data_IF_802209457717
#
_entry.id   IF_802209457717
#
_cell.length_a   1.000
_cell.length_b   1.000
_cell.length_c   1.000
_cell.angle_alpha   90.00
_cell.angle_beta   90.00
_cell.angle_gamma   90.00
#
_symmetry.space_group_name_H-M   'P 1'
#
loop_
_entity.id
_entity.type
_entity.pdbx_description
1 polymer ?
#
# COMPACT_ATOMS: atom_id res chain seq x y z
N UNK A 1 -14.38 -25.43 63.79
CA UNK A 1 -15.30 -25.00 62.85
C UNK A 1 -14.85 -24.44 61.21
N UNK A 2 -15.16 -25.31 60.15
CA UNK A 2 -14.27 -25.55 58.76
C UNK A 2 -15.43 -24.36 58.04
N UNK A 3 -14.40 -23.64 57.26
CA UNK A 3 -14.91 -23.21 55.76
C UNK A 3 -14.54 -24.06 54.64
N UNK A 4 -15.23 -24.41 54.26
CA UNK A 4 -15.29 -24.59 52.20
C UNK A 4 -15.06 -23.44 51.72
N UNK A 5 -13.74 -23.63 50.96
CA UNK A 5 -14.39 -23.13 49.51
C UNK A 5 -14.11 -23.87 48.32
N UNK A 6 -15.17 -23.95 48.18
CA UNK A 6 -15.20 -24.49 46.87
C UNK A 6 -14.81 -23.52 45.53
N UNK A 7 -14.21 -24.10 44.93
CA UNK A 7 -13.60 -23.38 43.53
C UNK A 7 -14.33 -23.97 42.40
N UNK A 8 -15.14 -23.27 41.92
CA UNK A 8 -15.95 -23.50 40.48
C UNK A 8 -15.28 -23.22 39.45
N UNK A 9 -14.08 -24.16 38.48
CA UNK A 9 -13.56 -23.96 37.67
C UNK A 9 -14.57 -23.84 35.95
N UNK A 10 -14.87 -22.68 36.00
CA UNK A 10 -15.84 -22.70 34.84
C UNK A 10 -15.10 -22.65 33.34
N UNK A 11 -15.34 -24.18 32.79
CA UNK A 11 -15.16 -24.68 31.79
C UNK A 11 -15.78 -23.59 30.61
N UNK A 12 -15.08 -22.57 29.57
CA UNK A 12 -15.95 -22.18 28.64
C UNK A 12 -15.29 -22.75 27.81
N UNK A 13 -16.44 -23.82 27.20
CA UNK A 13 -16.36 -24.41 26.02
C UNK A 13 -17.00 -23.53 25.29
N UNK A 14 -16.58 -23.21 24.19
CA UNK A 14 -16.44 -22.29 22.98
C UNK A 14 -17.69 -23.18 21.96
N UNK A 15 -18.72 -23.31 22.13
CA UNK A 15 -19.81 -23.41 21.11
C UNK A 15 -19.60 -22.64 19.81
N UNK A 16 -18.67 -22.57 18.64
CA UNK A 16 -19.00 -22.24 17.93
C UNK A 16 -20.15 -23.58 17.05
N UNK A 17 -20.96 -22.80 16.79
CA UNK A 17 -22.29 -23.78 16.62
C UNK A 17 -22.71 -22.28 15.72
N UNK A 18 -22.56 -22.57 13.96
CA UNK A 18 -23.71 -21.72 13.15
C UNK A 18 -23.88 -20.54 12.38
N UNK A 19 -22.39 -20.03 12.26
CA UNK A 19 -21.65 -19.09 11.11
C UNK A 19 -20.67 -20.27 10.71
N UNK A 20 -20.98 -20.27 9.46
CA UNK A 20 -19.39 -20.53 8.58
C UNK A 20 -18.87 -20.42 8.63
N UNK A 21 -17.71 -20.09 9.25
CA UNK A 21 -16.72 -19.29 8.64
C UNK A 21 -16.45 -19.89 7.22
N UNK A 22 -16.56 -18.68 5.78
CA UNK A 22 -16.07 -18.73 4.77
C UNK A 22 -15.09 -19.35 4.32
N UNK A 23 -14.49 -20.06 3.81
CA UNK A 23 -12.97 -20.43 3.88
C UNK A 23 -12.00 -19.79 3.45
N UNK A 24 -10.79 -19.78 3.73
CA UNK A 24 -9.65 -18.79 3.56
C UNK A 24 -9.50 -18.59 1.90
N UNK A 25 -9.96 -17.30 1.88
CA UNK A 25 -9.86 -16.59 0.22
C UNK A 25 -8.55 -17.96 -0.39
N UNK A 26 -8.77 -18.64 -1.81
CA UNK A 26 -8.07 -19.23 -2.51
C UNK A 26 -6.59 -18.26 -3.20
N UNK A 27 -5.45 -18.61 -2.59
CA UNK A 27 -4.30 -17.12 -3.13
C UNK A 27 -3.57 -18.69 -4.27
N UNK A 28 -3.53 -19.53 -4.25
CA UNK A 28 -2.77 -20.26 -5.18
C UNK A 28 -3.59 -20.34 -6.36
N UNK A 29 -3.16 -20.84 -7.71
CA UNK A 29 -3.55 -21.74 -8.50
C UNK A 29 -3.61 -23.08 -8.19
N UNK A 30 -4.49 -23.87 -8.99
CA UNK A 30 -5.25 -25.40 -8.55
C UNK A 30 -3.36 -25.75 -8.98
N UNK A 31 -2.93 -26.68 -8.39
CA UNK A 31 -2.19 -27.81 -8.34
C UNK A 31 -0.58 -26.36 -8.27
N UNK A 32 -0.87 -25.54 -8.27
CA UNK A 32 0.38 -24.73 -7.40
C UNK A 32 1.55 -25.20 -6.95
N UNK A 33 2.34 -25.18 -6.83
CA UNK A 33 3.99 -25.27 -5.52
C UNK A 33 4.24 -23.85 -5.93
N UNK A 34 4.26 -23.05 -4.78
CA UNK A 34 4.95 -21.53 -4.84
C UNK A 34 6.62 -22.05 -4.81
N UNK A 35 7.47 -22.07 -6.22
CA UNK A 35 8.86 -21.49 -6.08
C UNK A 35 9.05 -20.56 -5.08
N UNK A 36 10.06 -20.79 -4.25
CA UNK A 36 10.98 -19.74 -3.52
C UNK A 36 11.58 -18.54 -4.42
N UNK A 37 11.06 -17.51 -4.17
CA UNK A 37 11.43 -15.88 -5.05
C UNK A 37 12.90 -15.56 -4.34
N UNK A 38 13.62 -15.25 -5.01
CA UNK A 38 14.68 -15.05 -4.96
C UNK A 38 14.60 -13.46 -4.07
N UNK A 39 15.04 -12.94 -3.04
CA UNK A 39 14.77 -11.87 -2.49
C UNK A 39 15.73 -10.65 -3.73
N UNK A 40 14.58 -9.46 -4.18
CA UNK A 40 14.92 -8.78 -5.04
C UNK A 40 16.07 -7.62 -3.68
N UNK A 41 17.09 -7.40 -4.17
CA UNK A 41 18.26 -6.33 -3.55
C UNK A 41 17.42 -5.17 -4.06
N UNK A 42 17.64 -3.79 -3.96
CA UNK A 42 17.82 -2.47 -4.14
C UNK A 42 18.99 -2.21 -5.17
N UNK A 43 19.24 -2.04 -6.35
CA UNK A 43 20.37 -2.41 -7.47
C UNK A 43 21.58 -1.24 -7.03
N UNK A 44 21.29 -0.64 -5.95
CA UNK A 44 22.22 0.67 -5.83
C UNK A 44 22.38 0.73 -4.27
N UNK A 45 22.95 0.27 -3.48
CA UNK A 45 23.38 0.30 -2.00
C UNK A 45 22.86 2.15 -1.59
N UNK A 46 22.18 1.89 -0.58
CA UNK A 46 21.37 3.18 0.14
C UNK A 46 20.39 3.88 -0.67
N UNK A 47 19.69 3.19 -1.77
CA UNK A 47 18.20 3.26 -2.21
C UNK A 47 17.53 2.28 -1.63
N UNK A 48 16.34 2.52 -0.59
CA UNK A 48 15.06 1.73 -0.41
C UNK A 48 14.15 1.96 -1.28
N UNK A 49 13.91 1.05 -2.79
CA UNK A 49 13.10 1.06 -3.14
C UNK A 49 12.00 0.40 -2.67
N UNK A 50 11.97 -0.54 -2.40
CA UNK A 50 10.83 -1.66 -1.30
C UNK A 50 10.22 -0.83 -0.13
N UNK A 51 10.74 0.70 0.36
CA UNK A 51 10.57 1.48 1.62
C UNK A 51 9.45 2.04 1.22
N UNK A 52 8.31 1.96 1.93
CA UNK A 52 6.95 2.65 1.74
C UNK A 52 6.56 3.37 2.74
N UNK A 53 6.42 4.44 3.24
CA UNK A 53 5.39 5.30 3.86
C UNK A 53 4.01 4.98 4.32
N UNK A 54 3.70 4.54 5.00
CA UNK A 54 2.18 4.49 5.23
C UNK A 54 2.05 5.31 6.25
N UNK A 55 0.56 6.08 5.89
CA UNK A 55 0.02 7.34 6.49
C UNK A 55 1.52 8.28 6.81
N UNK A 56 2.39 8.68 5.92
CA UNK A 56 2.78 9.69 5.66
C UNK A 56 2.98 11.04 6.21
N UNK A 57 1.86 11.25 6.03
CA UNK A 57 1.01 13.01 6.71
C UNK A 57 1.00 13.11 8.53
N UNK A 58 1.42 11.24 8.96
CA UNK A 58 1.24 11.26 10.60
C UNK A 58 2.93 12.31 11.32
N UNK A 59 3.92 11.94 10.20
CA UNK A 59 5.17 11.70 10.38
C UNK A 59 5.09 13.72 10.83
N UNK A 60 6.65 13.88 11.22
CA UNK A 60 6.65 15.48 11.62
C UNK A 60 6.51 16.16 10.53
N UNK A 61 7.48 15.83 9.28
CA UNK A 61 7.97 16.30 8.16
C UNK A 61 7.65 15.58 6.89
N UNK A 62 5.88 15.37 6.68
CA UNK A 62 5.60 14.49 5.60
C UNK A 62 6.26 14.68 3.95
N UNK A 63 6.22 13.53 3.37
CA UNK A 63 7.05 13.68 2.49
C UNK A 63 8.58 13.75 2.78
N UNK A 64 8.91 14.65 3.41
CA UNK A 64 10.28 14.90 3.49
C UNK A 64 11.29 13.96 4.64
N UNK A 65 10.47 13.36 6.07
CA UNK A 65 10.83 12.04 6.62
C UNK A 65 11.35 11.12 5.62
N UNK A 66 10.32 10.39 5.04
CA UNK A 66 10.53 9.75 4.22
C UNK A 66 11.69 9.46 2.57
N UNK A 67 11.97 10.84 2.63
CA UNK A 67 12.86 11.21 1.49
C UNK A 67 14.34 11.36 2.11
N UNK A 68 14.41 11.17 3.59
CA UNK A 68 15.41 11.92 4.65
C UNK A 68 15.28 10.10 4.18
N UNK A 69 14.94 9.12 4.15
CA UNK A 69 15.22 7.61 4.25
C UNK A 69 15.09 7.03 3.59
N UNK A 70 15.08 7.70 2.12
CA UNK A 70 15.45 7.59 1.06
C UNK A 70 14.68 6.48 0.34
N UNK A 71 13.19 6.32 0.97
CA UNK A 71 12.38 5.75 0.55
C UNK A 71 11.53 6.43 -0.50
N UNK A 72 10.82 5.66 -1.90
CA UNK A 72 10.55 5.82 -2.89
C UNK A 72 8.99 5.88 -2.95
N UNK A 73 8.10 5.85 -1.72
CA UNK A 73 6.98 5.41 -2.23
C UNK A 73 6.30 5.99 -0.71
N UNK A 74 5.55 7.16 -0.87
CA UNK A 74 4.75 7.15 0.35
C UNK A 74 3.12 7.35 0.40
N UNK A 75 2.18 7.20 1.37
CA UNK A 75 1.14 7.08 1.34
C UNK A 75 0.32 8.90 2.04
N UNK A 76 -0.89 9.05 1.22
CA UNK A 76 -2.04 10.54 1.64
C UNK A 76 -3.29 10.04 1.63
N UNK A 77 -3.88 9.93 2.98
CA UNK A 77 -5.32 9.89 3.15
C UNK A 77 -5.97 11.01 2.70
N UNK A 78 -6.87 10.77 1.58
CA UNK A 78 -7.92 12.41 1.20
C UNK A 78 -9.29 12.42 1.76
N UNK A 79 -9.55 12.74 1.92
CA UNK A 79 -11.19 13.84 2.05
C UNK A 79 -11.75 15.25 1.15
N UNK A 80 -12.79 15.47 0.43
CA UNK A 80 -12.84 16.46 0.22
C UNK A 80 -14.10 17.76 1.12
N UNK A 81 -12.96 18.49 1.27
CA UNK A 81 -13.28 19.21 2.75
C UNK A 81 -13.68 21.11 1.31
N UNK A 82 -15.14 21.21 1.15
CA UNK A 82 -15.43 22.75 0.72
C UNK A 82 -14.66 22.49 -0.92
N UNK A 83 -14.59 21.70 -1.38
CA UNK A 83 -13.81 21.47 -3.10
C UNK A 83 -12.68 21.43 -2.33
N UNK A 84 -11.67 21.47 -1.51
CA UNK A 84 -10.68 20.89 -1.43
C UNK A 84 -9.87 19.78 -1.20
N UNK A 85 -9.01 19.27 -1.41
CA UNK A 85 -8.43 18.01 -1.07
C UNK A 85 -7.72 18.01 -0.20
N UNK A 86 -8.18 17.73 1.07
CA UNK A 86 -7.35 17.94 2.30
C UNK A 86 -7.22 16.70 2.96
N UNK A 87 -5.71 16.36 3.55
CA UNK A 87 -5.20 15.41 3.91
C UNK A 87 -5.31 15.15 5.57
N UNK A 88 -5.73 14.14 5.97
CA UNK A 88 -5.64 13.91 7.02
C UNK A 88 -6.19 11.98 7.50
N UNK A 89 -6.01 11.64 9.07
CA UNK A 89 -6.28 10.14 9.26
C UNK A 89 -8.10 10.19 8.82
N UNK A 90 -8.61 10.86 10.01
CA UNK A 90 -10.29 11.00 10.21
C UNK A 90 -10.14 12.19 9.79
N UNK A 91 -11.60 12.53 9.04
CA UNK A 91 -12.70 13.79 8.91
C UNK A 91 -12.80 14.57 10.09
N UNK A 92 -12.19 14.59 11.38
CA UNK A 92 -12.56 15.25 12.60
C UNK A 92 -12.37 16.82 12.52
N UNK A 93 -13.49 17.49 12.67
CA UNK A 93 -13.39 19.02 12.85
C UNK A 93 -12.11 19.57 13.45
N UNK A 94 -11.76 18.44 14.79
CA UNK A 94 -10.35 19.29 15.46
C UNK A 94 -8.91 18.75 14.83
N UNK A 95 -9.18 17.62 14.15
CA UNK A 95 -7.52 17.27 13.14
C UNK A 95 -7.21 18.41 11.88
N UNK A 96 -5.75 18.54 12.31
CA UNK A 96 -5.17 19.18 11.43
C UNK A 96 -5.53 19.18 10.01
N UNK A 97 -5.79 19.70 9.57
CA UNK A 97 -6.09 19.21 7.72
C UNK A 97 -4.78 20.14 7.38
N UNK A 98 -4.27 19.37 6.04
CA UNK A 98 -3.45 20.25 4.87
C UNK A 98 -3.85 19.51 3.46
N UNK A 99 -3.73 21.08 2.83
CA UNK A 99 -4.21 20.67 0.69
C UNK A 99 -3.16 19.67 0.34
N UNK A 100 -3.57 18.43 0.04
CA UNK A 100 -2.26 17.14 -0.81
C UNK A 100 -1.90 18.14 -2.08
N UNK A 101 -2.22 19.12 -2.39
CA UNK A 101 -1.38 20.07 -3.19
C UNK A 101 -0.23 20.27 -2.55
N UNK A 102 -0.30 20.90 -0.75
CA UNK A 102 0.78 21.67 -0.61
C UNK A 102 1.68 20.71 0.46
N UNK A 103 1.49 19.69 0.66
CA UNK A 103 1.87 17.93 1.69
C UNK A 103 3.13 17.88 0.34
N UNK A 104 1.88 17.10 -0.83
CA UNK A 104 2.62 16.27 -1.82
C UNK A 104 3.36 16.52 -3.04
N UNK A 105 1.98 17.22 -4.01
CA UNK A 105 2.12 17.88 -5.09
C UNK A 105 3.27 18.62 -5.70
N UNK A 106 3.17 19.78 -4.89
CA UNK A 106 4.17 20.50 -5.22
C UNK A 106 5.36 20.22 -4.84
N UNK A 107 5.62 20.37 -3.56
CA UNK A 107 7.09 19.84 -3.41
C UNK A 107 7.57 18.44 -4.12
N UNK A 108 6.79 17.18 -4.48
CA UNK A 108 7.11 16.86 -5.39
C UNK A 108 7.72 17.21 -7.20
N UNK A 109 6.99 18.11 -7.50
CA UNK A 109 7.07 18.79 -8.84
C UNK A 109 8.22 19.60 -8.45
N UNK A 110 8.38 20.32 -7.50
CA UNK A 110 9.61 21.53 -7.03
C UNK A 110 10.87 20.52 -7.28
N UNK A 111 11.27 19.50 -6.64
CA UNK A 111 12.10 18.56 -6.62
C UNK A 111 12.56 17.87 -8.20
N UNK A 112 11.34 17.37 -8.97
CA UNK A 112 11.72 17.09 -10.25
C UNK A 112 11.99 18.39 -10.91
N UNK A 113 11.58 19.48 -10.89
CA UNK A 113 11.85 20.75 -11.70
C UNK A 113 13.61 20.89 -11.96
N UNK A 114 13.93 20.32 -10.52
CA UNK A 114 15.41 21.13 -10.11
C UNK A 114 16.56 19.94 -10.29
N UNK A 115 15.48 18.83 -10.55
CA UNK A 115 16.83 17.61 -10.18
C UNK A 115 16.70 16.91 -11.14
N UNK A 116 15.08 16.86 -11.95
CA UNK A 116 14.82 15.48 -12.87
C UNK A 116 13.86 14.10 -12.38
N UNK A 117 13.79 14.37 -11.08
CA UNK A 117 13.68 12.97 -10.60
C UNK A 117 13.32 13.47 -8.81
N UNK A 118 12.66 12.82 -7.88
CA UNK A 118 11.97 13.49 -6.83
C UNK A 118 13.26 13.32 -5.91
N UNK A 119 14.54 12.14 -6.50
CA UNK A 119 15.86 12.04 -5.10
C UNK A 119 16.94 12.34 -5.99
N UNK A 120 16.63 13.02 -7.19
CA UNK A 120 17.97 13.17 -8.49
C UNK A 120 18.66 12.24 -8.71
N UNK A 121 18.54 11.05 -8.82
CA UNK A 121 18.78 9.76 -9.17
C UNK A 121 18.31 8.90 -10.58
N UNK A 122 17.22 9.71 -10.82
CA UNK A 122 16.42 8.76 -12.27
C UNK A 122 15.33 8.08 -12.03
N UNK A 123 15.79 7.39 -10.85
CA UNK A 123 14.05 6.55 -10.25
C UNK A 123 13.20 7.04 -10.15
N UNK A 124 12.07 6.61 -10.67
CA UNK A 124 10.27 6.76 -10.08
C UNK A 124 10.17 6.90 -8.66
N UNK A 125 9.07 7.58 -8.69
CA UNK A 125 8.65 7.69 -7.49
C UNK A 125 7.37 7.38 -7.16
N UNK A 126 6.41 6.78 -6.16
CA UNK A 126 4.75 6.08 -6.09
C UNK A 126 4.58 7.20 -5.17
N UNK A 127 3.45 7.70 -5.06
CA UNK A 127 2.85 8.54 -4.40
C UNK A 127 1.10 7.75 -4.33
N UNK A 128 0.86 6.94 -3.29
CA UNK A 128 -0.14 6.47 -2.91
C UNK A 128 -1.68 7.65 -2.39
N UNK A 129 -2.85 7.14 -2.95
CA UNK A 129 -3.82 8.78 -2.74
C UNK A 129 -4.66 7.67 -2.37
N UNK A 130 -5.07 7.81 -0.71
CA UNK A 130 -6.00 6.61 -0.38
C UNK A 130 -7.37 7.59 -0.51
N UNK A 131 -8.21 7.08 -1.52
CA UNK A 131 -9.64 7.57 -1.07
C UNK A 131 -10.61 7.55 0.25
N UNK A 132 -10.53 8.10 1.43
CA UNK A 132 -10.97 8.18 2.14
C UNK A 132 -12.73 8.08 2.42
N UNK A 133 -13.50 8.52 1.42
CA UNK A 133 -14.27 8.09 0.96
C UNK A 133 -14.80 8.92 -0.64
N UNK A 134 -15.79 7.87 -1.02
CA UNK A 134 -16.03 7.53 -2.57
C UNK A 134 -17.20 9.10 -2.78
N UNK A 135 -17.17 9.36 -3.90
CA UNK A 135 -18.21 10.70 -5.17
C UNK A 135 -17.56 10.89 -5.80
N UNK A 136 -18.44 11.34 -6.69
CA UNK A 136 -18.30 11.94 -7.73
C UNK A 136 -17.84 13.61 -7.44
N UNK A 137 -17.97 14.22 -6.97
CA UNK A 137 -17.17 15.56 -6.49
C UNK A 137 -15.89 15.24 -6.21
N UNK A 138 -15.70 14.49 -4.97
CA UNK A 138 -13.86 14.08 -4.99
C UNK A 138 -13.38 13.49 -5.78
N UNK A 139 -13.86 12.76 -6.87
CA UNK A 139 -13.07 11.97 -7.75
C UNK A 139 -13.22 13.19 -9.26
N UNK A 140 -13.82 14.04 -9.69
CA UNK A 140 -14.07 14.97 -10.18
C UNK A 140 -13.00 16.05 -10.10
N UNK A 141 -12.85 16.41 -8.62
CA UNK A 141 -11.68 17.44 -7.99
C UNK A 141 -10.50 16.66 -8.10
N UNK A 142 -10.11 15.51 -7.64
CA UNK A 142 -9.08 14.57 -7.72
C UNK A 142 -8.33 15.21 -8.98
N UNK A 143 -9.05 14.40 -10.41
CA UNK A 143 -8.82 14.79 -11.89
C UNK A 143 -8.33 15.97 -11.82
N UNK A 144 -8.89 17.06 -12.12
CA UNK A 144 -8.56 18.72 -11.86
C UNK A 144 -7.53 18.69 -11.49
N UNK A 145 -7.26 18.68 -10.46
CA UNK A 145 -6.07 18.55 -9.41
C UNK A 145 -4.49 17.80 -9.89
N UNK A 146 -4.74 16.66 -10.33
CA UNK A 146 -3.88 16.14 -10.78
C UNK A 146 -3.59 16.19 -12.08
N UNK A 147 -4.27 16.55 -12.69
CA UNK A 147 -3.77 17.45 -14.44
C UNK A 147 -3.03 18.55 -14.35
N UNK A 148 -2.46 19.46 -13.41
CA UNK A 148 -1.89 20.20 -13.08
C UNK A 148 0.19 20.18 -12.78
N UNK A 149 -0.20 18.74 -12.80
CA UNK A 149 1.27 18.58 -12.56
C UNK A 149 1.73 17.33 -13.49
N UNK A 150 2.93 17.93 -14.04
CA UNK A 150 3.51 17.54 -15.76
C UNK A 150 4.27 16.34 -15.39
N UNK A 151 4.95 16.26 -13.74
CA UNK A 151 5.73 15.61 -13.22
C UNK A 151 4.89 13.81 -13.26
N UNK A 152 3.82 13.76 -13.34
CA UNK A 152 2.68 12.34 -13.35
C UNK A 152 2.85 11.77 -14.03
N UNK A 153 3.00 10.57 -14.35
CA UNK A 153 2.71 9.37 -15.05
C UNK A 153 1.66 9.42 -15.61
N UNK A 154 0.99 10.45 -17.14
CA UNK A 154 0.39 9.91 -17.88
C UNK A 154 -0.19 8.59 -18.80
N UNK A 155 -1.52 8.39 -18.74
CA UNK A 155 -2.31 7.44 -18.90
C UNK A 155 -3.17 8.15 -20.13
N UNK A 156 -3.17 7.92 -21.66
CA UNK A 156 -4.10 8.06 -22.36
C UNK A 156 -4.59 6.73 -23.33
N UNK A 157 -5.81 6.63 -22.38
CA UNK A 157 -6.36 5.47 -23.19
C UNK A 157 -5.79 4.24 -22.67
N UNK A 158 -4.92 3.06 -23.28
CA UNK A 158 -4.27 1.85 -22.99
C UNK A 158 -2.98 2.26 -22.90
N UNK A 159 -2.58 3.64 -23.50
CA UNK A 159 -0.75 3.98 -23.21
C UNK A 159 -0.83 4.82 -21.92
N UNK A 160 0.19 3.88 -21.54
CA UNK A 160 0.94 4.19 -20.36
C UNK A 160 2.68 5.17 -20.77
N UNK A 161 2.44 6.48 -20.36
CA UNK A 161 3.48 7.12 -20.65
C UNK A 161 4.20 7.77 -19.23
N UNK A 162 5.49 7.10 -18.78
CA UNK A 162 5.82 6.96 -17.79
C UNK A 162 6.33 8.62 -17.23
N UNK A 163 6.06 9.02 -16.15
CA UNK A 163 6.37 10.07 -15.63
C UNK A 163 7.66 10.23 -14.12
N UNK A 164 8.44 10.73 -13.77
CA UNK A 164 9.66 10.77 -12.50
C UNK A 164 8.09 10.47 -11.33
N UNK A 165 7.08 10.87 -11.20
CA UNK A 165 5.55 10.27 -9.97
C UNK A 165 4.97 9.52 -10.15
N UNK A 166 4.71 8.08 -10.00
CA UNK A 166 3.20 7.27 -10.38
C UNK A 166 2.25 7.47 -9.38
N UNK A 167 1.46 8.01 -9.72
CA UNK A 167 0.04 8.03 -8.51
C UNK A 167 -1.01 7.14 -8.65
N UNK A 168 -0.96 6.02 -7.61
CA UNK A 168 -1.52 5.11 -7.35
C UNK A 168 -3.35 5.03 -6.24
N UNK A 169 -4.04 5.19 -7.13
CA UNK A 169 -5.44 5.25 -6.30
C UNK A 169 -5.45 3.67 -5.41
N UNK A 170 -5.68 4.40 -4.27
CA UNK A 170 -6.73 3.05 -2.75
C UNK A 170 -7.66 3.65 -2.10
N UNK A 171 -7.74 2.71 -1.14
CA UNK A 171 -9.24 3.19 -0.54
C UNK A 171 -10.45 2.62 -0.98
N UNK A 172 -11.60 3.59 -1.29
CA UNK A 172 -13.04 3.77 -1.61
C UNK A 172 -13.39 3.01 -3.17
N UNK A 173 -13.74 1.57 -2.88
CA UNK A 173 -13.24 1.09 -4.26
C UNK A 173 -14.01 1.66 -5.30
N UNK A 174 -15.30 2.10 -4.76
CA UNK A 174 -15.84 2.55 -5.91
C UNK A 174 -15.68 3.81 -6.69
N UNK A 175 -14.97 4.80 -5.64
CA UNK A 175 -14.12 6.11 -6.10
C UNK A 175 -13.10 6.01 -6.86
N UNK A 176 -12.20 4.86 -6.75
CA UNK A 176 -11.09 4.60 -7.54
C UNK A 176 -11.66 3.85 -8.87
N UNK A 177 -12.48 2.75 -9.10
CA UNK A 177 -13.47 2.46 -9.91
C UNK A 177 -13.71 3.64 -11.00
N UNK A 178 -14.48 4.47 -10.48
CA UNK A 178 -14.97 5.75 -11.06
C UNK A 178 -14.30 7.01 -11.73
N UNK A 179 -13.18 6.92 -10.84
CA UNK A 179 -12.34 7.77 -11.74
C UNK A 179 -11.08 7.27 -12.86
N UNK A 180 -11.01 5.89 -13.26
CA UNK A 180 -10.46 5.36 -13.87
C UNK A 180 -11.36 4.82 -15.07
N UNK A 181 -12.52 4.36 -15.00
CA UNK A 181 -13.36 4.87 -15.79
C UNK A 181 -13.98 5.78 -16.55
N UNK A 182 -13.98 7.05 -16.16
CA UNK A 182 -14.28 8.04 -16.44
C UNK A 182 -13.70 9.13 -16.65
N UNK A 183 -12.36 9.10 -16.70
CA UNK A 183 -11.00 9.56 -17.53
C UNK A 183 -10.28 8.54 -18.25
N UNK A 184 -10.40 8.75 -19.29
CA UNK A 184 -9.51 7.97 -20.22
C UNK A 184 -8.18 8.12 -20.17
N UNK A 185 -8.24 9.89 -20.40
CA UNK A 185 -6.87 11.24 -20.11
C UNK A 185 -6.97 10.66 -18.64
N UNK A 186 -5.87 10.61 -18.14
CA UNK A 186 -5.49 10.69 -16.66
C UNK A 186 -4.19 10.77 -15.97
N UNK A 187 -4.14 11.23 -14.87
CA UNK A 187 -2.83 10.65 -14.42
C UNK A 187 -2.75 10.15 -13.11
N UNK A 188 -3.41 8.71 -13.03
CA UNK A 188 -3.15 8.01 -11.88
C UNK A 188 -4.18 6.63 -12.53
N UNK A 189 -3.56 5.68 -11.95
CA UNK A 189 -3.67 4.12 -11.58
C UNK A 189 -4.69 3.71 -10.24
N UNK A 190 -5.42 2.18 -10.59
CA UNK A 190 -5.69 2.34 -9.42
C UNK A 190 -4.96 0.78 -8.55
N UNK A 191 -5.22 0.33 -7.58
CA UNK A 191 -5.13 -0.62 -6.87
C UNK A 191 -6.38 -1.69 -6.82
N UNK A 192 -6.11 -2.96 -6.10
CA UNK A 192 -7.64 -3.59 -6.10
C UNK A 192 -6.94 -4.29 -4.50
N UNK A 193 -7.86 -4.14 -3.38
CA UNK A 193 -7.79 -4.46 -2.10
C UNK A 193 -8.78 -6.20 -2.11
N UNK A 194 -9.01 -6.60 -3.30
CA UNK A 194 -9.06 -7.98 -3.31
C UNK A 194 -8.08 -8.95 -4.44
N UNK A 195 -7.62 -9.65 -3.98
CA UNK A 195 -7.12 -10.62 -4.88
C UNK A 195 -7.72 -12.03 -5.41
N UNK A 196 -7.50 -12.36 -6.27
CA UNK A 196 -7.20 -13.62 -6.98
C UNK A 196 -6.28 -14.13 -8.07
N UNK A 197 -6.07 -15.52 -7.97
CA UNK A 197 -5.13 -15.89 -8.97
C UNK A 197 -5.55 -16.08 -10.24
N UNK A 198 -7.14 -16.05 -10.72
CA UNK A 198 -7.33 -15.93 -11.83
C UNK A 198 -8.11 -14.07 -12.67
N UNK A 199 -7.17 -13.29 -11.89
CA UNK A 199 -7.46 -11.81 -12.18
C UNK A 199 -6.87 -12.02 -13.58
N UNK A 200 -7.57 -10.94 -14.67
CA UNK A 200 -7.10 -10.35 -15.47
C UNK A 200 -5.29 -10.18 -15.84
N UNK A 201 -4.80 -10.11 -16.65
CA UNK A 201 -3.47 -9.37 -16.67
C UNK A 201 -3.63 -7.53 -16.52
N UNK A 202 -2.58 -7.17 -15.88
CA UNK A 202 -2.92 -6.08 -15.51
C UNK A 202 -2.71 -4.89 -17.12
N UNK A 203 -3.62 -3.78 -16.90
CA UNK A 203 -3.69 -2.76 -17.73
C UNK A 203 -3.32 -1.32 -17.44
N UNK A 204 -3.34 -0.56 -18.19
CA UNK A 204 -3.17 1.19 -18.38
C UNK A 204 -4.41 1.28 -16.56
N UNK A 205 -5.49 0.76 -16.31
CA UNK A 205 -6.64 1.06 -15.32
C UNK A 205 -6.53 0.39 -13.71
N UNK A 206 -5.31 -0.87 -13.94
CA UNK A 206 -5.22 -1.90 -12.84
C UNK A 206 -4.05 -2.46 -12.51
N UNK A 207 -2.81 -1.68 -12.28
CA UNK A 207 -1.71 -2.00 -12.17
C UNK A 207 -1.27 -2.23 -10.49
N UNK A 208 -2.08 -2.83 -9.65
CA UNK A 208 -1.52 -2.79 -8.38
C UNK A 208 -2.41 -3.66 -7.31
N UNK A 209 -2.03 -4.22 -6.60
CA UNK A 209 -2.80 -4.52 -5.07
C UNK A 209 -2.17 -4.11 -3.80
N UNK A 210 -3.30 -3.52 -3.38
CA UNK A 210 -2.84 -3.31 -1.75
C UNK A 210 -3.85 -4.21 -0.86
N UNK A 211 -3.34 -4.74 -0.37
CA UNK A 211 -4.16 -6.36 0.48
C UNK A 211 -4.16 -5.92 1.59
N UNK A 212 -4.87 -5.99 2.60
CA UNK A 212 -4.82 -6.41 3.85
C UNK A 212 -3.85 -7.68 4.42
N UNK A 213 -2.83 -7.22 5.20
CA UNK A 213 -2.33 -8.35 5.78
C UNK A 213 -2.92 -9.41 6.34
N UNK A 214 -3.61 -9.29 7.05
CA UNK A 214 -5.10 -9.87 8.19
C UNK A 214 -5.75 -10.75 7.29
N UNK A 215 -6.31 -10.15 6.09
CA UNK A 215 -7.04 -11.11 5.36
C UNK A 215 -6.43 -12.42 4.71
N UNK A 216 -5.59 -12.58 4.44
CA UNK A 216 -4.93 -13.51 3.70
C UNK A 216 -3.60 -13.87 4.83
N UNK A 217 -3.24 -13.47 5.20
CA UNK A 217 -2.12 -14.02 6.23
C UNK A 217 -2.34 -14.50 7.99
N UNK A 218 -2.34 -15.10 9.01
CA UNK A 218 -2.59 -15.22 10.35
C UNK A 218 -1.01 -15.30 10.61
N UNK A 219 -0.63 -14.00 10.88
CA UNK A 219 0.83 -13.76 11.53
C UNK A 219 0.74 -13.58 13.28
N UNK A 220 1.81 -13.80 13.68
CA UNK A 220 2.10 -13.34 14.94
C UNK A 220 2.33 -11.56 15.21
N UNK A 221 2.27 -10.95 15.97
CA UNK A 221 2.71 -9.57 16.30
C UNK A 221 3.67 -9.24 15.76
N UNK A 222 4.53 -9.61 15.19
CA UNK A 222 6.12 -9.12 14.90
C UNK A 222 6.03 -9.70 12.96
N UNK A 223 5.01 -10.72 12.81
CA UNK A 223 4.75 -10.84 11.52
C UNK A 223 5.67 -11.83 10.69
N UNK A 224 6.07 -12.77 12.08
CA UNK A 224 6.74 -13.57 10.98
C UNK A 224 5.43 -15.10 11.04
N UNK A 225 6.01 -15.64 9.71
CA UNK A 225 5.05 -16.38 9.28
C UNK A 225 5.59 -17.95 9.28
N UNK A 226 4.56 -18.90 9.47
CA UNK A 226 4.93 -20.39 9.37
C UNK A 226 4.92 -20.49 7.66
N UNK A 227 5.44 -22.01 7.71
CA UNK A 227 5.68 -22.69 5.95
C UNK A 227 4.23 -22.42 4.85
N UNK A 228 3.12 -22.83 5.62
CA UNK A 228 2.38 -22.38 4.76
C UNK A 228 1.90 -21.18 4.86
N UNK A 229 1.99 -20.40 5.80
CA UNK A 229 1.70 -18.66 5.34
C UNK A 229 2.80 -17.75 4.23
N UNK A 230 4.05 -18.69 4.18
CA UNK A 230 5.48 -18.04 3.42
C UNK A 230 4.35 -18.72 2.41
N UNK A 231 4.53 -19.93 2.21
CA UNK A 231 3.94 -20.34 0.58
C UNK A 231 2.67 -19.41 0.06
N UNK A 232 1.79 -19.38 0.89
CA UNK A 232 0.49 -18.58 0.42
C UNK A 232 0.97 -17.13 -0.13
N UNK A 233 2.00 -16.29 1.10
CA UNK A 233 2.75 -14.92 0.53
C UNK A 233 3.39 -15.29 -0.90
N UNK A 234 4.08 -16.14 -1.06
CA UNK A 234 4.87 -16.51 -2.56
C UNK A 234 3.38 -16.85 -3.43
N UNK A 235 2.78 -17.47 -2.96
CA UNK A 235 1.28 -17.90 -4.39
C UNK A 235 1.03 -16.19 -4.22
N UNK A 236 0.76 -15.36 -3.90
CA UNK A 236 0.26 -14.03 -4.25
C UNK A 236 0.76 -13.62 -5.18
N UNK A 237 2.45 -13.15 -4.75
CA UNK A 237 3.14 -12.44 -5.26
C UNK A 237 3.58 -13.25 -6.34
N UNK A 238 3.90 -14.20 -6.66
CA UNK A 238 3.81 -15.25 -7.80
C UNK A 238 2.99 -14.65 -9.21
N UNK A 239 1.51 -14.92 -9.00
CA UNK A 239 0.88 -14.63 -9.47
C UNK A 239 0.33 -13.32 -9.55
N UNK A 240 0.38 -12.35 -9.08
CA UNK A 240 0.67 -10.61 -9.05
C UNK A 240 1.70 -10.34 -10.20
N UNK A 241 3.10 -10.63 -10.16
CA UNK A 241 3.67 -10.73 -11.24
C UNK A 241 3.71 -10.90 -12.33
N UNK A 242 3.18 -12.60 -12.29
CA UNK A 242 2.89 -13.20 -13.73
C UNK A 242 1.37 -12.41 -14.26
N UNK A 243 0.66 -11.69 -13.64
CA UNK A 243 -0.59 -11.17 -13.86
C UNK A 243 0.33 -9.10 -14.36
N UNK A 244 1.19 -8.83 -14.33
CA UNK A 244 1.91 -7.43 -14.40
C UNK A 244 1.69 -6.53 -13.33
N UNK A 245 1.18 -7.01 -12.16
CA UNK A 245 0.75 -5.76 -10.73
C UNK A 245 1.75 -6.22 -10.10
N UNK A 246 2.68 -5.28 -9.57
CA UNK A 246 2.75 -4.91 -7.84
C UNK A 246 2.08 -5.02 -6.99
N UNK A 247 2.39 -5.31 -5.77
CA UNK A 247 1.96 -5.42 -4.61
C UNK A 247 2.45 -5.06 -2.83
N UNK A 248 1.16 -4.50 -2.35
CA UNK A 248 1.74 -3.69 -1.11
C UNK A 248 1.18 -4.64 -0.20
N UNK A 249 0.88 -4.40 1.00
CA UNK A 249 0.28 -4.82 2.50
C UNK A 249 0.24 -3.83 3.02
N UNK A 250 -1.27 -3.44 3.46
CA UNK A 250 -1.33 -2.86 4.87
C UNK A 250 -1.77 -3.38 6.01
N UNK A 251 -1.95 -2.87 7.32
CA UNK A 251 -1.98 -3.59 8.49
C UNK A 251 -0.99 -4.31 8.46
N UNK A 252 0.31 -4.32 8.11
CA UNK A 252 1.48 -4.87 8.45
C UNK A 252 2.45 -4.68 9.80
N UNK A 253 2.56 -5.76 10.55
CA UNK A 253 3.15 -4.90 11.78
C UNK A 253 4.39 -4.51 11.19
N UNK A 254 4.82 -3.25 12.28
CA UNK A 254 6.09 -2.73 12.51
C UNK A 254 7.28 -3.49 12.92
N UNK A 255 7.75 -4.13 12.36
CA UNK A 255 8.71 -4.95 12.93
C UNK A 255 9.80 -5.90 11.54
N UNK A 256 10.82 -6.12 12.04
CA UNK A 256 11.93 -6.62 11.34
C UNK A 256 11.80 -8.02 10.70
N UNK A 257 10.98 -8.71 11.40
CA UNK A 257 10.62 -10.61 10.83
C UNK A 257 9.46 -10.48 9.51
N UNK A 258 8.69 -8.89 9.91
CA UNK A 258 7.09 -8.66 8.72
C UNK A 258 8.22 -8.43 7.05
N UNK A 259 9.11 -7.67 7.57
CA UNK A 259 9.95 -6.91 6.13
C UNK A 259 10.69 -8.12 5.60
N UNK A 260 11.17 -8.82 6.48
CA UNK A 260 11.86 -9.58 5.67
C UNK A 260 11.43 -10.99 5.40
N UNK A 261 9.93 -11.39 5.75
CA UNK A 261 9.14 -11.98 5.23
C UNK A 261 8.66 -11.54 3.71
N UNK A 262 8.42 -10.68 3.86
CA UNK A 262 7.68 -9.62 2.53
C UNK A 262 8.26 -9.39 2.16
N UNK A 263 10.15 -9.37 1.72
CA UNK A 263 11.23 -9.27 0.92
C UNK A 263 11.38 -10.02 0.34
N UNK A 264 11.83 -11.39 1.05
CA UNK A 264 12.17 -12.86 0.62
C UNK A 264 11.17 -13.17 -0.14
N UNK A 265 9.80 -12.87 -0.40
CA UNK A 265 8.70 -13.18 -1.10
C UNK A 265 8.47 -11.92 -2.34
N UNK A 266 9.16 -11.09 -2.33
CA UNK A 266 9.28 -10.31 -3.51
C UNK A 266 8.19 -9.23 -3.90
N UNK A 267 7.56 -9.05 -1.96
CA UNK A 267 6.37 -7.78 -1.94
C UNK A 267 7.27 -6.78 -2.99
N UNK A 268 6.38 -5.18 -3.59
CA UNK A 268 7.11 -4.51 -4.10
C UNK A 268 7.47 -3.33 -3.63
N UNK A 269 6.14 -3.06 -2.73
CA UNK A 269 6.19 -2.09 -0.86
C UNK A 269 6.22 -2.73 -0.13
N UNK A 270 7.04 -2.31 1.09
CA UNK A 270 7.03 -2.53 2.51
C UNK A 270 6.51 -1.99 3.33
N UNK A 271 5.33 -1.76 3.75
CA UNK A 271 4.31 -0.47 4.23
C UNK A 271 5.41 -0.52 5.66
N UNK A 272 4.94 0.61 6.15
CA UNK A 272 5.34 0.90 7.78
C UNK A 272 5.70 2.20 8.54
N UNK A 273 4.77 2.52 9.34
CA UNK A 273 4.99 3.68 10.16
C UNK A 273 6.50 3.74 10.86
N UNK A 274 7.26 3.05 10.75
CA UNK A 274 8.88 3.03 11.43
C UNK A 274 9.77 3.37 10.47
N UNK A 275 9.76 4.77 10.18
CA UNK A 275 10.48 4.80 8.97
C UNK A 275 12.01 4.21 9.26
N UNK A 276 13.07 4.53 10.49
CA UNK A 276 14.04 4.78 10.79
C UNK A 276 14.26 3.07 11.50
N UNK A 277 13.16 2.66 11.87
CA UNK A 277 13.12 0.93 11.99
C UNK A 277 13.65 -0.08 10.28
N UNK A 278 12.54 0.82 9.30
CA UNK A 278 13.05 0.35 8.30
C UNK A 278 13.93 0.01 7.36
N UNK A 279 14.06 1.59 7.90
CA UNK A 279 15.48 2.33 6.65
C UNK A 279 16.81 1.27 7.64
N UNK A 280 17.07 1.03 8.60
CA UNK A 280 18.03 0.39 9.53
C UNK A 280 17.86 -1.05 9.16
N UNK A 281 16.97 -1.71 8.66
CA UNK A 281 16.30 -3.18 8.28
C UNK A 281 16.63 -2.87 6.83
N UNK A 282 16.68 -2.38 5.70
CA UNK A 282 16.81 -2.27 4.16
C UNK A 282 18.54 -2.04 4.33
N UNK A 283 18.66 -1.12 5.25
CA UNK A 283 20.30 -1.10 5.14
C UNK A 283 21.52 -2.63 5.52
N UNK A 284 20.31 -3.26 6.39
CA UNK A 284 21.29 -4.07 6.71
C UNK A 284 20.81 -5.87 6.55
N UNK A 285 19.77 -5.76 5.27
CA UNK A 285 19.28 -6.87 4.21
C UNK A 285 20.19 -6.99 3.71
N UNK A 286 20.76 -8.62 3.61
CA UNK A 286 21.32 -9.39 2.85
C UNK A 286 21.36 -8.96 1.50
#
# INVERSE_FOLDING_TARGET
MSAWKSAVALLAVSLCWGLGCAPPPRVCREGQVAAPVAAQRDPVAGQHLHGHAHNDYEHEHPLFDALGHRFYSVEADIYLNGGRLEVAHLNLPWESKRPLEELYLKPLQERVDTMGSVQGDGVPFTLWIDLKEGGRELVDTLHAVLEKYPMLTRIDGNEVIPGPVTVVLTGDDKGKRDFVARFPQRRAMRDSNDYSPEDPAADSAWGYYALAWGDYLDSSSTGKLDEEQRARLACIIENAHAQGRKVRFFGVPNHPDAWREQLAAGVDFLSTDDLSGQDAFLESAP
#
